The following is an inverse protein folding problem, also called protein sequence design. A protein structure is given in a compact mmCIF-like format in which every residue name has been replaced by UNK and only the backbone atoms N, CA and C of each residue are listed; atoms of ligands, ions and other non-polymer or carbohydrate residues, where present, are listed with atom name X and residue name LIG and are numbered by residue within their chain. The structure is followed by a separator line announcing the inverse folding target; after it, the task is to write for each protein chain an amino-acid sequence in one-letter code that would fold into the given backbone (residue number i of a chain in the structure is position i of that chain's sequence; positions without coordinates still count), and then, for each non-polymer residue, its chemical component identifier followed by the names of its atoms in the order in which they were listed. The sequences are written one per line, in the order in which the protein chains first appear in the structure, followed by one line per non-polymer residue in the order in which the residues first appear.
data_IF_213828245731
#
_entry.id   IF_213828245731
#
_cell.length_a   1.000
_cell.length_b   1.000
_cell.length_c   1.000
_cell.angle_alpha   90.00
_cell.angle_beta   90.00
_cell.angle_gamma   90.00
#
_symmetry.space_group_name_H-M   'P 1'
#
loop_
_entity.id
_entity.type
_entity.pdbx_description
1 polymer ?
#
# COMPACT_ATOMS: atom_id res chain seq x y z
N UNK A 1 -33.74 6.41 4.35
CA UNK A 1 -32.53 6.23 4.80
C UNK A 1 -31.65 5.04 4.08
N UNK A 2 -30.66 5.26 3.53
CA UNK A 2 -29.51 4.38 2.96
C UNK A 2 -28.95 3.29 3.59
N UNK A 3 -29.95 2.78 4.89
CA UNK A 3 -29.37 1.83 5.82
C UNK A 3 -28.67 0.57 5.12
N UNK A 4 -29.24 -0.29 4.10
CA UNK A 4 -28.56 -1.00 3.23
C UNK A 4 -27.40 -0.63 2.64
N UNK A 5 -27.49 0.55 1.70
CA UNK A 5 -26.30 0.62 1.06
C UNK A 5 -25.09 0.92 1.82
N UNK A 6 -24.82 1.47 2.95
CA UNK A 6 -24.45 1.84 3.94
C UNK A 6 -23.55 0.94 4.58
N UNK A 7 -24.39 -0.50 4.77
CA UNK A 7 -24.00 -1.38 5.31
C UNK A 7 -22.89 -2.13 4.72
N UNK A 8 -23.83 -2.32 2.95
CA UNK A 8 -23.03 -3.54 2.18
C UNK A 8 -21.97 -2.79 1.66
N UNK A 9 -21.71 -0.89 1.64
CA UNK A 9 -20.44 -0.60 1.58
C UNK A 9 -19.56 -0.73 2.19
N UNK A 10 -19.57 -1.15 3.53
CA UNK A 10 -18.87 -1.09 4.78
C UNK A 10 -18.14 -2.70 4.82
N UNK A 11 -19.18 -3.73 4.37
CA UNK A 11 -19.14 -5.29 4.00
C UNK A 11 -17.67 -5.42 2.89
N UNK A 12 -18.15 -4.57 2.04
CA UNK A 12 -17.71 -4.73 0.65
C UNK A 12 -16.42 -4.24 0.64
N UNK A 13 -16.03 -2.71 1.62
CA UNK A 13 -14.64 -2.55 1.85
C UNK A 13 -13.77 -3.49 2.58
N UNK A 14 -14.61 -4.13 3.54
CA UNK A 14 -13.67 -4.86 4.61
C UNK A 14 -13.44 -6.52 3.61
N UNK A 15 -14.34 -6.77 2.99
CA UNK A 15 -13.67 -7.79 2.31
C UNK A 15 -12.77 -7.70 1.21
N UNK A 16 -12.65 -6.26 0.67
CA UNK A 16 -11.51 -6.03 -0.22
C UNK A 16 -10.43 -5.96 0.68
N UNK A 17 -10.59 -5.37 1.60
CA UNK A 17 -9.09 -5.01 2.19
C UNK A 17 -8.60 -6.13 2.94
N UNK A 18 -9.67 -7.13 3.34
CA UNK A 18 -8.73 -8.47 3.70
C UNK A 18 -8.38 -9.02 2.48
N UNK A 19 -9.01 -8.95 1.40
CA UNK A 19 -8.04 -10.02 0.38
C UNK A 19 -6.98 -9.14 0.18
N UNK A 20 -6.87 -7.88 0.16
CA UNK A 20 -5.05 -7.40 -0.31
C UNK A 20 -4.33 -8.13 0.73
N UNK A 21 -4.82 -8.63 2.11
CA UNK A 21 -3.70 -8.37 3.43
C UNK A 21 -3.83 -10.26 3.23
N UNK A 22 -4.21 -11.02 2.72
CA UNK A 22 -4.41 -12.32 2.72
C UNK A 22 -3.86 -12.92 1.72
N UNK A 23 -4.24 -12.77 0.13
CA UNK A 23 -3.99 -13.54 -0.86
C UNK A 23 -2.81 -12.78 -2.15
N UNK A 24 -2.04 -13.07 -2.47
CA UNK A 24 -1.69 -13.02 -3.58
C UNK A 24 -2.64 -12.45 -4.71
N UNK A 25 -2.46 -10.98 -5.37
CA UNK A 25 -3.83 -10.59 -6.50
C UNK A 25 -2.33 -10.41 -7.49
N UNK A 26 -3.32 -11.72 -8.69
CA UNK A 26 -2.92 -11.81 -9.80
C UNK A 26 -3.13 -10.62 -11.15
N UNK A 27 -2.28 -10.03 -11.22
CA UNK A 27 -2.23 -8.52 -12.03
C UNK A 27 -1.65 -8.89 -13.60
N UNK A 28 -2.31 -9.07 -14.39
CA UNK A 28 -1.24 -9.33 -15.98
C UNK A 28 -0.23 -10.35 -16.09
N UNK A 29 -1.47 -11.48 -15.43
CA UNK A 29 -0.17 -12.72 -14.97
C UNK A 29 1.27 -12.83 -14.36
N UNK A 30 1.17 -11.88 -13.16
CA UNK A 30 1.88 -11.93 -12.35
C UNK A 30 1.26 -11.62 -10.92
N UNK A 31 1.62 -12.19 -9.76
CA UNK A 31 0.99 -12.47 -8.15
C UNK A 31 1.35 -11.48 -7.81
N UNK A 32 1.17 -10.18 -6.94
CA UNK A 32 1.44 -9.54 -6.91
C UNK A 32 0.76 -9.69 -5.52
N UNK A 33 2.07 -9.88 -4.21
CA UNK A 33 2.04 -10.29 -2.51
C UNK A 33 1.90 -9.01 -1.87
N UNK A 34 0.77 -8.22 -1.90
CA UNK A 34 1.00 -6.81 -0.73
C UNK A 34 1.22 -7.13 0.29
N UNK A 35 1.05 -8.74 0.69
CA UNK A 35 0.93 -8.45 2.73
C UNK A 35 2.01 -8.32 2.86
N UNK A 36 3.60 -8.09 1.82
CA UNK A 36 4.87 -7.57 2.57
C UNK A 36 4.79 -5.82 2.51
N UNK A 37 3.76 -5.37 2.84
CA UNK A 37 3.61 -3.95 2.73
C UNK A 37 3.14 -3.94 4.42
N UNK A 38 2.66 -4.90 5.10
CA UNK A 38 2.05 -5.10 6.19
C UNK A 38 2.82 -5.85 7.37
N UNK A 39 3.53 -6.45 6.95
CA UNK A 39 4.51 -7.38 7.50
C UNK A 39 5.22 -6.21 9.00
N UNK A 40 5.37 -6.63 10.47
CA UNK A 40 5.31 -5.38 11.09
C UNK A 40 7.06 -5.95 11.06
N UNK A 41 7.98 -5.71 10.64
CA UNK A 41 9.50 -5.17 10.56
C UNK A 41 9.72 -5.63 12.41
N UNK A 42 10.05 -6.49 13.02
CA UNK A 42 10.54 -6.43 14.05
C UNK A 42 11.62 -5.32 14.56
N UNK A 43 11.95 -4.32 13.90
CA UNK A 43 12.53 -3.07 14.84
C UNK A 43 11.53 -1.77 14.36
N UNK A 44 10.87 -2.02 15.24
CA UNK A 44 10.25 -0.66 14.80
C UNK A 44 11.20 0.77 14.52
N UNK A 45 11.51 0.85 12.83
CA UNK A 45 11.41 1.90 12.34
C UNK A 45 11.14 3.49 12.69
N UNK A 46 11.36 4.59 13.22
CA UNK A 46 10.42 5.53 13.56
C UNK A 46 9.59 6.19 12.89
N UNK A 47 9.36 5.60 11.23
CA UNK A 47 8.44 5.96 10.24
C UNK A 47 6.97 5.52 10.20
N UNK A 48 7.03 3.85 10.78
CA UNK A 48 6.07 3.50 10.59
C UNK A 48 4.95 3.45 11.29
N UNK A 49 4.53 4.73 11.36
CA UNK A 49 3.00 4.87 12.08
C UNK A 49 2.34 6.19 11.59
N UNK A 50 2.78 6.94 10.60
CA UNK A 50 2.74 8.05 9.88
C UNK A 50 1.31 7.48 8.98
N UNK A 51 0.58 7.16 8.74
CA UNK A 51 -0.78 6.67 8.22
C UNK A 51 -0.94 7.15 6.94
N UNK A 52 -1.73 7.79 5.61
CA UNK A 52 -1.92 7.94 4.19
C UNK A 52 -1.13 8.97 4.39
N UNK A 53 -0.63 10.13 5.28
CA UNK A 53 -0.35 12.01 5.23
C UNK A 53 1.20 11.43 5.52
N UNK A 54 1.48 9.98 6.00
CA UNK A 54 3.17 10.00 5.96
C UNK A 54 3.78 9.19 4.94
N UNK A 55 3.18 8.56 4.32
CA UNK A 55 3.35 7.66 3.31
C UNK A 55 3.24 8.80 1.97
N UNK A 56 2.45 9.78 2.00
CA UNK A 56 2.16 10.59 0.95
C UNK A 56 4.01 11.90 1.26
N UNK A 57 4.04 12.09 2.28
CA UNK A 57 5.60 12.87 2.48
C UNK A 57 6.34 11.98 1.86
N UNK A 58 6.54 10.87 2.78
CA UNK A 58 7.73 10.14 2.17
C UNK A 58 8.04 9.63 0.77
N UNK A 59 6.75 9.26 -0.19
CA UNK A 59 6.66 9.24 -1.21
C UNK A 59 6.82 10.83 -2.18
N UNK A 60 6.28 11.51 -1.70
CA UNK A 60 7.17 13.25 -2.18
C UNK A 60 8.62 13.40 -2.19
N UNK A 61 8.84 13.31 -1.04
CA UNK A 61 10.32 12.93 -1.25
C UNK A 61 11.63 12.15 -2.24
N UNK A 62 10.34 11.31 -2.61
CA UNK A 62 11.25 10.53 -3.50
C UNK A 62 11.22 11.30 -4.97
N UNK A 63 10.65 11.93 -5.01
CA UNK A 63 9.92 12.87 -6.73
C UNK A 63 9.43 11.72 -7.88
N UNK A 64 8.70 10.68 -7.38
CA UNK A 64 8.27 9.81 -8.57
C UNK A 64 6.91 10.46 -8.88
N UNK A 65 6.50 10.91 -7.92
CA UNK A 65 5.01 11.37 -8.00
C UNK A 65 4.77 13.07 -8.11
N UNK A 66 6.10 13.77 -8.04
CA UNK A 66 6.44 15.53 -7.11
C UNK A 66 5.79 15.79 -6.60
N UNK A 67 5.23 16.96 -5.71
CA UNK A 67 5.29 16.96 -4.80
C UNK A 67 4.04 16.20 -4.11
N UNK A 68 3.42 16.72 -2.88
CA UNK A 68 2.55 16.43 -1.96
C UNK A 68 1.34 16.22 -2.25
N UNK A 69 0.82 17.46 -2.91
CA UNK A 69 -0.40 17.93 -3.82
C UNK A 69 -0.32 16.45 -5.19
N UNK A 70 0.53 16.63 -5.91
CA UNK A 70 0.38 15.88 -7.02
C UNK A 70 0.54 14.12 -6.47
N UNK A 71 1.38 13.74 -5.46
CA UNK A 71 0.64 12.58 -4.84
C UNK A 71 -0.59 11.91 -4.66
N UNK A 72 -0.97 13.29 -3.97
CA UNK A 72 -2.69 13.21 -3.35
C UNK A 72 -3.74 13.37 -4.36
N UNK A 73 -3.07 13.85 -5.52
CA UNK A 73 -3.82 13.66 -6.34
C UNK A 73 -3.91 12.29 -8.16
N UNK A 74 -2.92 11.61 -7.45
CA UNK A 74 -2.15 10.33 -8.23
C UNK A 74 -3.18 9.24 -7.42
N UNK A 75 -3.86 8.53 -8.53
CA UNK A 75 -4.46 7.15 -8.02
C UNK A 75 -3.87 6.43 -6.88
N UNK A 76 -4.62 5.98 -5.90
CA UNK A 76 -4.46 5.36 -4.41
C UNK A 76 -3.36 3.98 -5.17
N UNK A 77 -3.77 3.58 -5.64
CA UNK A 77 -3.40 1.76 -6.47
C UNK A 77 -2.10 2.67 -7.11
N UNK A 78 -1.87 3.28 -8.28
CA UNK A 78 -0.32 3.37 -8.52
C UNK A 78 0.29 3.66 -7.41
N UNK A 79 0.42 4.62 -6.22
CA UNK A 79 1.08 4.76 -4.98
C UNK A 79 1.35 3.62 -3.80
N UNK A 80 0.26 2.74 -3.96
CA UNK A 80 0.76 1.25 -3.14
C UNK A 80 1.59 0.57 -4.07
N UNK A 81 1.41 0.50 -5.56
CA UNK A 81 2.40 -0.56 -6.47
C UNK A 81 3.21 0.40 -6.29
N UNK A 82 4.45 1.34 -6.62
CA UNK A 82 5.03 1.97 -6.00
C UNK A 82 5.40 1.43 -4.95
N UNK A 83 5.13 1.65 -3.88
CA UNK A 83 5.53 1.38 -2.55
C UNK A 83 5.68 -0.01 -2.24
N UNK A 84 5.03 -1.12 -2.77
CA UNK A 84 5.15 -2.44 -3.09
C UNK A 84 6.76 -2.88 -3.38
N UNK A 85 6.27 -2.21 -4.95
CA UNK A 85 8.13 -2.60 -6.03
C UNK A 85 8.77 -1.70 -4.83
N UNK A 86 9.39 -0.79 -4.21
CA UNK A 86 10.33 -0.27 -3.60
C UNK A 86 10.68 -1.51 -2.62
N UNK A 87 9.33 -1.60 -1.63
CA UNK A 87 9.72 -2.15 -0.41
C UNK A 87 10.33 -4.09 -0.95
N UNK A 88 10.10 -4.84 -1.98
CA UNK A 88 10.55 -5.78 -2.51
C UNK A 88 11.62 -5.55 -3.15
N UNK A 89 11.98 -4.73 -3.71
CA UNK A 89 13.78 -4.32 -4.09
C UNK A 89 14.31 -4.67 -3.06
N UNK A 90 14.29 -4.22 -1.83
CA UNK A 90 14.80 -3.69 -0.27
C UNK A 90 14.48 -5.41 -0.16
N UNK A 91 13.74 -6.10 -0.16
CA UNK A 91 13.28 -7.81 0.26
C UNK A 91 14.50 -8.93 -0.17
N UNK A 92 14.72 -8.15 -1.83
CA UNK A 92 15.32 -9.00 -2.67
C UNK A 92 17.04 -8.47 -2.91
N UNK A 93 17.48 -7.46 -2.47
CA UNK A 93 19.05 -7.04 -2.10
C UNK A 93 19.35 -7.50 -1.39
N UNK A 94 18.83 -7.31 0.03
CA UNK A 94 19.35 -8.01 0.95
C UNK A 94 19.15 -9.30 1.34
N UNK A 95 18.70 -10.15 0.48
CA UNK A 95 19.25 -11.63 0.08
C UNK A 95 20.59 -11.81 -0.67
N UNK A 96 20.70 -11.54 -1.34
CA UNK A 96 22.00 -11.35 -1.98
C UNK A 96 23.13 -10.54 -1.74
N UNK A 97 23.62 -10.13 0.01
CA UNK A 97 24.66 -9.67 0.56
C UNK A 97 24.55 -11.58 1.47
#
# INVERSE_FOLDING_TARGET
PPFPVCFHAYIFFFAVWELIYSVPISTNGKDIDFSILFEKSGRGNAGDNTGWVGISYDVAASGVFGDFRQVNDTPFWDVMLYIYKCRFEMLHNNKKQ
#
